data_IF_162703728927
#
_entry.id   IF_162703728927
#
_cell.length_a   1.000
_cell.length_b   1.000
_cell.length_c   1.000
_cell.angle_alpha   90.00
_cell.angle_beta   90.00
_cell.angle_gamma   90.00
#
_symmetry.space_group_name_H-M   'P 1'
#
loop_
_entity.id
_entity.type
_entity.pdbx_description
1 polymer ?
#
# COMPACT_ATOMS: atom_id res chain seq x y z
N UNK A 1 -16.94 13.42 -1.45
CA UNK A 1 -16.23 12.04 -0.42
C UNK A 1 -14.53 13.02 -0.12
N UNK A 2 -14.38 12.66 0.91
CA UNK A 2 -12.89 12.51 1.10
C UNK A 2 -11.82 11.83 0.49
N UNK A 3 -10.88 11.87 -0.06
CA UNK A 3 -9.50 10.87 -0.41
C UNK A 3 -8.93 10.80 0.33
N UNK A 4 -8.71 9.75 0.97
CA UNK A 4 -8.27 9.21 2.70
C UNK A 4 -6.56 9.70 2.12
N UNK A 5 -5.80 10.22 3.02
CA UNK A 5 -4.08 10.56 2.74
C UNK A 5 -3.52 9.04 3.25
N UNK A 6 -2.46 8.94 1.55
CA UNK A 6 -1.75 7.94 1.94
C UNK A 6 -0.27 8.17 2.73
N UNK A 7 0.13 6.80 3.19
CA UNK A 7 1.32 7.49 3.66
C UNK A 7 2.53 6.35 2.97
N UNK A 8 1.69 5.06 2.23
CA UNK A 8 2.54 4.22 1.29
C UNK A 8 2.04 3.64 0.13
N UNK A 9 2.43 3.19 -0.50
CA UNK A 9 1.97 3.08 -1.96
C UNK A 9 2.15 1.26 -1.96
N UNK A 10 1.73 0.89 -3.45
CA UNK A 10 2.52 -0.66 -3.35
C UNK A 10 3.13 -0.40 -4.64
N UNK A 11 4.02 -1.55 -4.73
CA UNK A 11 4.63 -2.05 -5.77
C UNK A 11 4.44 -3.44 -5.96
N UNK A 12 4.18 -3.71 -7.02
CA UNK A 12 4.01 -5.55 -7.83
C UNK A 12 5.50 -5.52 -8.73
N UNK A 13 6.29 -6.61 -8.15
CA UNK A 13 7.54 -7.37 -8.71
C UNK A 13 6.95 -8.52 -9.67
N UNK A 14 6.95 -8.93 -10.95
CA UNK A 14 7.42 -9.67 -11.99
C UNK A 14 8.23 -10.51 -11.77
N UNK A 15 8.46 -11.90 -12.07
CA UNK A 15 9.17 -13.17 -12.11
C UNK A 15 10.55 -12.95 -13.51
N UNK A 16 9.61 -11.37 -14.80
CA UNK A 16 10.88 -10.80 -15.80
C UNK A 16 11.64 -9.47 -15.19
N UNK A 17 11.19 -9.18 -13.71
CA UNK A 17 12.07 -8.15 -13.09
C UNK A 17 11.82 -6.80 -13.78
N UNK A 18 9.96 -7.15 -14.57
CA UNK A 18 9.35 -5.60 -14.76
C UNK A 18 8.58 -5.09 -13.35
N UNK A 19 8.54 -3.74 -13.05
CA UNK A 19 7.74 -3.56 -12.09
C UNK A 19 6.52 -2.54 -12.22
N UNK A 20 5.27 -3.07 -11.61
CA UNK A 20 4.09 -1.89 -11.68
C UNK A 20 3.73 -1.12 -10.16
N UNK A 21 4.36 0.02 -10.40
CA UNK A 21 4.25 0.88 -8.95
C UNK A 21 2.66 1.19 -9.25
N UNK A 22 1.92 1.69 -8.10
CA UNK A 22 0.72 2.49 -7.75
C UNK A 22 0.71 3.71 -8.22
N UNK A 23 1.66 4.08 -8.07
CA UNK A 23 1.92 5.71 -8.52
C UNK A 23 3.17 5.56 -9.55
N UNK A 24 2.81 6.33 -10.87
CA UNK A 24 3.99 6.33 -12.03
C UNK A 24 5.36 7.37 -11.36
N UNK A 25 6.38 7.12 -11.31
CA UNK A 25 7.52 7.79 -10.55
C UNK A 25 7.98 8.88 -11.44
N UNK A 26 7.34 9.64 -12.98
CA UNK A 26 7.55 10.05 -13.46
C UNK A 26 6.35 11.45 -13.61
N UNK A 27 5.26 11.17 -13.21
CA UNK A 27 4.49 11.95 -13.55
C UNK A 27 2.82 11.62 -12.31
N UNK A 28 3.30 10.85 -11.21
CA UNK A 28 2.31 10.75 -10.42
C UNK A 28 0.33 10.11 -10.92
N UNK A 29 0.78 9.78 -12.02
CA UNK A 29 -0.66 8.69 -12.72
C UNK A 29 -0.40 7.36 -11.58
N UNK A 30 -1.82 7.29 -10.92
CA UNK A 30 -2.11 5.75 -10.26
C UNK A 30 -2.33 4.75 -11.50
N UNK A 31 -1.78 3.71 -11.70
CA UNK A 31 -2.14 2.44 -11.79
C UNK A 31 -3.21 1.95 -11.00
N UNK A 32 -4.59 1.07 -11.50
CA UNK A 32 -5.48 0.34 -10.63
C UNK A 32 -4.89 -0.88 -10.30
N UNK A 33 -5.35 -1.75 -8.69
CA UNK A 33 -5.12 -2.95 -8.36
C UNK A 33 -5.35 -3.85 -9.42
N UNK A 34 -6.47 -3.25 -9.96
CA UNK A 34 -6.61 -4.54 -10.95
C UNK A 34 -5.81 -4.43 -12.28
N UNK A 35 -4.90 -3.72 -12.37
CA UNK A 35 -3.79 -3.95 -13.39
C UNK A 35 -2.74 -4.78 -12.75
N UNK A 36 -2.48 -5.72 -11.44
CA UNK A 36 -1.55 -6.15 -11.59
C UNK A 36 -1.87 -7.69 -11.81
N UNK A 37 -1.17 -8.43 -12.78
CA UNK A 37 -1.22 -9.46 -13.09
C UNK A 37 -0.71 -10.57 -12.18
N UNK A 38 -1.64 -11.11 -11.30
CA UNK A 38 -1.44 -12.35 -9.88
C UNK A 38 -0.57 -13.46 -10.87
N UNK A 39 -0.75 -13.37 -11.95
CA UNK A 39 -0.57 -15.12 -12.18
C UNK A 39 1.30 -14.90 -12.62
N UNK A 40 2.02 -13.45 -12.85
CA UNK A 40 3.04 -13.12 -13.01
C UNK A 40 3.97 -12.42 -11.54
N UNK A 41 3.04 -12.23 -10.76
CA UNK A 41 3.81 -11.85 -9.60
C UNK A 41 4.61 -12.73 -8.68
N UNK A 42 5.86 -12.13 -8.19
CA UNK A 42 6.81 -12.82 -7.58
C UNK A 42 6.62 -12.03 -6.14
N UNK A 43 6.57 -10.83 -5.79
CA UNK A 43 6.72 -9.93 -5.10
C UNK A 43 5.55 -8.73 -4.80
N UNK A 44 5.16 -8.92 -3.45
CA UNK A 44 4.20 -7.64 -3.39
C UNK A 44 4.88 -6.83 -2.20
N UNK A 45 4.89 -5.00 -2.35
CA UNK A 45 5.53 -4.28 -1.60
C UNK A 45 4.86 -3.23 -1.18
N UNK A 46 4.39 -2.90 0.15
CA UNK A 46 4.03 -1.44 0.76
C UNK A 46 5.25 -0.63 1.22
N UNK A 47 5.50 0.40 0.28
CA UNK A 47 6.81 1.60 0.37
C UNK A 47 6.36 2.89 0.84
N UNK A 48 6.51 3.46 1.59
CA UNK A 48 6.62 4.43 2.14
C UNK A 48 6.65 5.58 1.15
N UNK A 49 5.85 6.66 1.04
CA UNK A 49 6.44 8.06 0.07
C UNK A 49 7.74 7.92 0.35
N UNK A 50 8.17 9.08 -0.64
CA UNK A 50 9.51 9.47 -0.44
C UNK A 50 8.79 11.00 -0.95
N UNK A 51 9.71 12.38 -0.89
CA UNK A 51 9.37 13.73 -1.18
C UNK A 51 9.10 13.64 -2.61
N UNK A 52 10.08 13.22 -3.15
CA UNK A 52 9.83 13.14 -4.71
C UNK A 52 9.13 12.58 -5.37
N UNK A 53 8.48 11.60 -4.85
CA UNK A 53 7.24 11.04 -5.76
C UNK A 53 5.83 11.67 -4.47
N UNK A 54 5.81 11.94 -3.57
CA UNK A 54 4.97 13.33 -2.83
C UNK A 54 4.44 14.22 -3.73
N UNK A 55 5.36 15.25 -3.71
CA UNK A 55 5.46 16.27 -4.66
C UNK A 55 4.53 15.89 -5.88
N UNK A 56 4.33 14.54 -6.41
CA UNK A 56 3.45 14.55 -7.66
C UNK A 56 1.59 13.31 -7.41
N UNK A 57 1.86 13.30 -6.41
CA UNK A 57 0.88 12.51 -6.21
C UNK A 57 -0.16 13.22 -4.75
N UNK A 58 -1.09 14.18 -5.45
CA UNK A 58 -2.07 15.03 -3.76
C UNK A 58 -2.24 14.67 -3.31
N UNK A 59 -2.94 13.10 -3.05
CA UNK A 59 -3.06 12.18 -1.35
C UNK A 59 -1.93 11.74 -0.84
N UNK A 60 -0.92 12.13 -1.34
CA UNK A 60 0.49 11.73 -0.19
C UNK A 60 1.32 12.31 1.42
N UNK A 61 1.02 11.58 2.07
CA UNK A 61 2.24 12.29 3.12
C UNK A 61 2.94 11.32 3.65
N UNK A 62 4.12 11.97 4.16
CA UNK A 62 5.68 11.50 4.39
C UNK A 62 5.01 11.41 5.88
N UNK A 63 5.52 9.63 5.70
CA UNK A 63 5.89 9.37 7.53
C UNK A 63 7.20 8.53 7.78
N UNK A 64 7.92 9.14 8.73
CA UNK A 64 9.67 8.76 8.47
C UNK A 64 9.64 7.24 9.77
N UNK A 65 8.83 7.31 10.36
CA UNK A 65 8.08 5.61 11.53
C UNK A 65 8.10 4.34 10.02
N UNK A 66 7.90 4.77 9.02
CA UNK A 66 6.66 3.74 8.00
C UNK A 66 8.49 3.04 7.92
N UNK A 67 8.60 1.70 6.75
CA UNK A 67 9.83 1.25 6.95
C UNK A 67 8.92 0.29 5.65
N UNK A 68 9.32 -0.15 4.07
CA UNK A 68 8.90 -1.13 2.89
C UNK A 68 8.64 -2.26 3.88
N UNK A 69 7.36 -2.94 3.48
CA UNK A 69 7.06 -3.86 4.06
C UNK A 69 6.86 -4.90 2.85
N UNK A 70 7.36 -5.80 2.21
CA UNK A 70 7.19 -7.25 1.16
C UNK A 70 7.05 -8.54 1.53
N UNK A 71 6.02 -8.91 0.47
CA UNK A 71 5.74 -10.32 0.91
C UNK A 71 5.94 -11.52 -0.42
N UNK A 72 6.79 -12.40 -0.73
CA UNK A 72 6.98 -13.09 -1.41
C UNK A 72 5.34 -14.12 -1.89
N UNK A 73 5.07 -14.15 -2.80
CA UNK A 73 3.64 -14.28 -3.64
C UNK A 73 3.71 -15.57 -4.01
N UNK A 74 4.60 -16.20 -5.10
CA UNK A 74 5.33 -17.25 -5.99
C UNK A 74 3.93 -18.16 -6.50
N UNK A 75 2.79 -17.76 -6.77
CA UNK A 75 1.90 -18.30 -7.13
C UNK A 75 1.22 -18.32 -5.73
N UNK A 76 1.04 -17.85 -4.60
CA UNK A 76 -0.12 -18.34 -3.63
C UNK A 76 -0.43 -16.40 -4.11
N UNK A 77 -1.81 -17.15 -3.67
CA UNK A 77 -2.84 -15.31 -3.38
C UNK A 77 -2.81 -14.50 -2.65
N UNK A 78 -2.90 -13.11 -2.81
CA UNK A 78 -1.99 -12.12 -2.61
C UNK A 78 -3.39 -11.71 -1.50
N UNK A 79 -3.08 -11.18 -0.62
CA UNK A 79 -3.96 -10.10 0.12
C UNK A 79 -3.30 -8.82 0.25
N UNK A 80 -4.13 -7.53 0.39
CA UNK A 80 -3.32 -6.35 0.03
C UNK A 80 -4.46 -5.19 0.40
N UNK A 81 -5.11 -5.00 1.56
CA UNK A 81 -5.56 -3.82 1.30
C UNK A 81 -5.17 -2.85 2.18
N UNK A 82 -6.20 -1.58 2.35
CA UNK A 82 -6.23 -0.56 3.15
C UNK A 82 -7.11 -0.22 4.41
N UNK A 83 -7.37 -0.22 5.80
CA UNK A 83 -8.29 -0.05 6.44
C UNK A 83 -8.38 1.17 6.82
N UNK A 84 -9.61 1.93 6.19
CA UNK A 84 -9.50 3.01 6.80
C UNK A 84 -10.91 3.45 7.82
N UNK A 85 -10.56 4.48 8.37
CA UNK A 85 -11.61 5.00 9.41
C UNK A 85 -12.29 6.57 8.99
N UNK A 86 -13.54 6.30 9.13
CA UNK A 86 -14.11 7.61 8.92
C UNK A 86 -14.56 8.72 10.42
N UNK A 87 -13.80 9.47 10.51
CA UNK A 87 -14.15 10.53 11.33
C UNK A 87 -14.97 11.63 11.18
N UNK A 88 -16.21 11.55 11.92
CA UNK A 88 -17.14 12.61 11.89
C UNK A 88 -16.68 13.90 12.93
N UNK A 89 -16.51 15.07 12.29
CA UNK A 89 -16.24 16.41 13.13
C UNK A 89 -17.54 17.58 12.56
N UNK A 90 -17.57 18.74 13.15
CA UNK A 90 -18.20 19.63 13.29
C UNK A 90 -18.33 19.99 11.79
N UNK A 91 -17.13 19.97 11.25
CA UNK A 91 -17.13 20.83 9.86
C UNK A 91 -16.75 20.11 8.46
N UNK A 92 -15.82 19.06 8.77
CA UNK A 92 -15.06 18.04 7.85
C UNK A 92 -15.57 16.82 8.20
N UNK A 93 -15.33 15.91 6.84
CA UNK A 93 -15.31 14.04 7.06
C UNK A 93 -14.14 13.94 6.57
N UNK A 94 -13.09 13.29 7.78
CA UNK A 94 -11.48 12.99 7.59
C UNK A 94 -11.69 11.14 7.50
N UNK A 95 -11.13 10.92 6.01
CA UNK A 95 -10.77 9.73 6.04
C UNK A 95 -9.28 9.41 6.55
N UNK A 96 -8.76 8.43 7.38
CA UNK A 96 -7.78 8.42 7.85
C UNK A 96 -7.11 6.81 7.35
N UNK A 97 -6.08 6.69 6.51
CA UNK A 97 -5.62 4.85 6.75
C UNK A 97 -5.13 5.13 8.08
N UNK A 98 -5.82 3.60 8.87
CA UNK A 98 -5.31 2.93 10.21
C UNK A 98 -4.71 2.21 10.11
N UNK A 99 -4.31 1.39 8.41
CA UNK A 99 -3.02 0.24 8.77
C UNK A 99 -3.15 -0.15 7.20
N UNK A 100 -1.92 -0.63 6.85
CA UNK A 100 -2.13 -1.00 5.51
C UNK A 100 -2.11 -2.58 5.66
N UNK A 101 -2.36 -3.47 4.96
CA UNK A 101 -3.09 -5.05 5.40
C UNK A 101 -1.52 -5.56 4.01
N UNK A 102 -0.93 -6.56 4.48
CA UNK A 102 0.00 -7.56 3.60
C UNK A 102 0.12 -8.66 3.87
N UNK A 103 -0.21 -9.88 3.27
CA UNK A 103 -0.55 -11.05 3.18
C UNK A 103 -0.38 -11.75 2.49
N UNK A 104 -0.87 -13.26 2.82
CA UNK A 104 -0.88 -14.26 1.84
C UNK A 104 -2.23 -15.05 2.49
N UNK A 105 -3.03 -15.21 1.28
CA UNK A 105 -4.19 -16.04 1.74
C UNK A 105 -4.09 -17.56 2.29
N UNK A 106 -4.65 -17.65 3.48
CA UNK A 106 -4.80 -18.80 4.29
C UNK A 106 -3.10 -19.35 4.86
N UNK A 107 -2.15 -18.20 4.92
CA UNK A 107 -1.28 -18.40 5.57
C UNK A 107 -1.10 -17.19 6.33
N UNK A 108 -0.55 -16.17 6.13
CA UNK A 108 -0.70 -14.96 7.29
C UNK A 108 -1.04 -13.42 6.46
N UNK A 109 -1.56 -13.07 7.76
CA UNK A 109 -1.29 -11.09 7.37
C UNK A 109 -0.62 -10.68 8.26
N UNK A 110 0.09 -9.49 7.34
CA UNK A 110 0.84 -8.30 8.20
C UNK A 110 -0.12 -7.06 8.20
N UNK A 111 0.14 -6.40 9.46
CA UNK A 111 -0.72 -5.15 9.99
C UNK A 111 -0.15 -4.06 10.08
N UNK A 112 0.76 -3.21 8.79
CA UNK A 112 1.71 -2.42 9.07
C UNK A 112 0.70 -1.06 9.60
N UNK A 113 1.38 -0.32 10.91
CA UNK A 113 0.28 0.69 11.55
C UNK A 113 1.24 1.82 10.84
N UNK A 114 0.49 3.36 10.88
CA UNK A 114 1.20 4.54 11.26
C UNK A 114 2.03 4.93 12.13
N UNK A 115 1.96 4.05 13.31
CA UNK A 115 3.50 4.34 14.26
C UNK A 115 4.92 3.30 14.12
N UNK A 116 4.65 2.37 12.80
CA UNK A 116 5.69 1.80 12.40
C UNK A 116 5.92 0.48 12.64
N UNK A 117 4.87 0.14 13.61
CA UNK A 117 4.64 -1.34 14.27
C UNK A 117 4.18 -2.13 12.77
N UNK A 118 4.85 -3.51 13.34
CA UNK A 118 4.47 -4.30 12.01
C UNK A 118 3.60 -5.44 13.17
N UNK A 119 2.31 -5.60 13.27
CA UNK A 119 1.84 -6.79 13.81
C UNK A 119 1.54 -8.21 12.45
N UNK A 120 1.93 -9.43 12.87
CA UNK A 120 1.83 -10.64 12.22
C UNK A 120 0.36 -11.22 13.11
N UNK A 121 -0.32 -11.98 11.97
CA UNK A 121 -1.18 -12.51 12.19
C UNK A 121 -1.29 -14.06 11.37
N UNK A 122 -1.01 -14.89 11.99
CA UNK A 122 -1.44 -16.32 10.91
C UNK A 122 -2.80 -16.54 10.92
N UNK A 123 -3.42 -17.05 9.79
CA UNK A 123 -4.37 -17.63 9.24
C UNK A 123 -4.82 -18.97 9.37
#
# INVERSE_FOLDING_TARGET
MGVPTLQMFWLAEYEDGQVLPQFDPEDGHENLFSEIDQARLVRFTWHPFTDKLAQKVEVAELNPLLNPVSVKVNGAKLIAYRRCEISYGVSLFKHDVTEYVLGIEGRFEAHILPDGRVEMEVL
#
